data_IF_697395664544
#
_entry.id   IF_697395664544
#
_cell.length_a   1.000
_cell.length_b   1.000
_cell.length_c   1.000
_cell.angle_alpha   90.00
_cell.angle_beta   90.00
_cell.angle_gamma   90.00
#
_symmetry.space_group_name_H-M   'P 1'
#
loop_
_entity.id
_entity.type
_entity.pdbx_description
1 polymer ?
#
# COMPACT_ATOMS: atom_id res chain seq x y z
N UNK A 1 5.58 -2.37 -8.19
CA UNK A 1 4.88 -0.86 -8.27
C UNK A 1 5.45 0.23 -9.72
N UNK A 2 6.03 -0.26 -9.54
CA UNK A 2 6.87 1.44 -11.03
C UNK A 2 6.35 0.61 -12.66
N UNK A 3 5.85 -0.41 -12.41
CA UNK A 3 5.76 -1.27 -13.85
C UNK A 3 4.24 -0.54 -14.31
N UNK A 4 3.41 -0.67 -12.88
CA UNK A 4 1.84 -0.50 -12.93
C UNK A 4 1.55 0.52 -12.73
N UNK A 5 2.25 1.80 -12.43
CA UNK A 5 2.21 3.20 -12.61
C UNK A 5 2.36 3.47 -13.46
N UNK A 6 3.56 3.19 -14.25
CA UNK A 6 3.49 3.12 -15.56
C UNK A 6 2.73 2.72 -17.02
N UNK A 7 2.05 1.26 -16.66
CA UNK A 7 1.01 1.28 -17.46
C UNK A 7 -0.12 2.12 -17.54
N UNK A 8 -0.45 2.22 -16.33
CA UNK A 8 -1.61 3.89 -15.91
C UNK A 8 -1.29 5.05 -16.82
N UNK A 9 -0.20 5.21 -16.43
CA UNK A 9 0.27 6.69 -16.80
C UNK A 9 0.06 6.39 -18.10
N UNK A 10 0.55 5.47 -19.01
CA UNK A 10 0.55 5.17 -20.16
C UNK A 10 -0.81 5.19 -20.92
N UNK A 11 -1.82 4.00 -20.16
CA UNK A 11 -3.25 4.23 -20.64
C UNK A 11 -3.66 5.35 -20.90
N UNK A 12 -3.83 6.48 -19.87
CA UNK A 12 -4.44 7.56 -19.74
C UNK A 12 -3.41 8.55 -20.48
N UNK A 13 -2.34 8.48 -20.82
CA UNK A 13 -1.82 8.98 -21.92
C UNK A 13 -2.04 9.23 -23.32
N UNK A 14 -2.84 8.15 -23.84
CA UNK A 14 -3.45 7.81 -25.13
C UNK A 14 -5.09 8.09 -25.29
N UNK A 15 -5.58 8.58 -24.47
CA UNK A 15 -6.52 9.31 -24.31
C UNK A 15 -6.66 10.74 -25.21
N UNK A 16 -7.78 11.15 -26.10
CA UNK A 16 -8.48 12.19 -26.50
C UNK A 16 -8.04 13.37 -25.87
N UNK A 17 -8.41 13.80 -24.85
CA UNK A 17 -7.98 14.97 -24.12
C UNK A 17 -6.86 15.60 -23.93
N UNK A 18 -6.32 14.53 -23.94
CA UNK A 18 -4.30 14.31 -23.79
C UNK A 18 -3.76 15.50 -24.64
N UNK A 19 -4.18 14.63 -25.69
CA UNK A 19 -4.23 14.79 -26.97
C UNK A 19 -4.62 16.42 -27.52
N UNK A 20 -5.70 16.34 -27.57
CA UNK A 20 -6.54 18.04 -27.49
C UNK A 20 -5.41 19.07 -26.28
N UNK A 21 -4.93 18.46 -25.24
CA UNK A 21 -4.24 19.45 -24.09
C UNK A 21 -2.95 19.94 -24.70
N UNK A 22 -2.39 18.99 -25.29
CA UNK A 22 -1.01 19.11 -26.03
C UNK A 22 -1.11 19.65 -27.58
N UNK A 23 -2.25 19.77 -28.35
CA UNK A 23 -2.50 20.74 -28.92
C UNK A 23 -2.98 21.86 -29.44
N UNK A 24 -3.33 22.10 -27.72
CA UNK A 24 -3.53 23.49 -27.06
C UNK A 24 -2.18 24.17 -26.47
N UNK A 25 -1.04 23.41 -26.41
CA UNK A 25 0.45 24.17 -26.51
C UNK A 25 0.31 23.94 -24.99
N UNK A 26 -0.15 22.98 -24.13
CA UNK A 26 0.04 22.91 -22.36
C UNK A 26 1.56 22.46 -22.52
N UNK A 27 2.09 22.61 -21.35
CA UNK A 27 3.16 22.20 -20.98
C UNK A 27 3.22 20.75 -20.25
N UNK A 28 4.94 19.27 -20.44
CA UNK A 28 4.36 18.32 -20.06
C UNK A 28 4.38 18.17 -18.73
N UNK A 29 4.67 19.18 -17.77
CA UNK A 29 4.05 19.66 -16.30
C UNK A 29 2.93 19.52 -15.92
N UNK A 30 2.57 20.61 -16.85
CA UNK A 30 0.71 20.86 -16.42
C UNK A 30 -0.12 19.89 -16.90
N UNK A 31 0.19 18.72 -17.99
CA UNK A 31 -0.47 17.87 -18.08
C UNK A 31 -0.03 16.81 -17.14
N UNK A 32 0.95 16.14 -16.88
CA UNK A 32 1.27 15.39 -15.85
C UNK A 32 0.44 15.72 -14.19
N UNK A 33 0.64 16.73 -13.97
CA UNK A 33 0.14 17.19 -12.90
C UNK A 33 -1.67 17.32 -12.66
N UNK A 34 -2.12 18.02 -13.49
CA UNK A 34 -3.72 18.77 -13.72
C UNK A 34 -4.37 17.68 -14.23
N UNK A 35 -3.54 16.58 -15.46
CA UNK A 35 -4.60 15.40 -15.85
C UNK A 35 -4.28 14.06 -15.96
N UNK A 36 -2.86 14.00 -16.18
CA UNK A 36 -2.71 12.47 -16.03
C UNK A 36 -2.45 12.16 -14.12
N UNK A 37 -2.03 12.68 -12.99
CA UNK A 37 -2.36 12.74 -11.66
C UNK A 37 -3.19 12.11 -11.11
N UNK A 38 -4.44 13.08 -11.22
CA UNK A 38 -5.31 12.78 -10.37
C UNK A 38 -6.50 11.75 -11.20
N UNK A 39 -6.63 11.63 -12.41
CA UNK A 39 -6.65 10.26 -12.86
C UNK A 39 -6.24 8.74 -12.96
N UNK A 40 -4.80 8.85 -12.64
CA UNK A 40 -3.90 7.84 -12.21
C UNK A 40 -4.00 7.47 -10.87
N UNK A 41 -4.13 8.35 -9.77
CA UNK A 41 -4.24 8.68 -8.48
C UNK A 41 -5.46 7.57 -7.57
N UNK A 42 -6.77 7.37 -8.17
CA UNK A 42 -7.26 7.00 -8.19
C UNK A 42 -7.23 4.78 -7.86
N UNK A 43 -6.69 5.05 -9.03
CA UNK A 43 -6.26 3.05 -9.45
C UNK A 43 -4.92 3.12 -8.57
N UNK A 44 -3.99 3.90 -8.17
CA UNK A 44 -3.14 3.74 -7.29
C UNK A 44 -2.98 3.19 -6.36
N UNK A 45 -3.56 4.07 -5.59
CA UNK A 45 -4.12 4.24 -4.13
C UNK A 45 -4.28 2.94 -2.95
N UNK A 46 -5.10 1.99 -4.01
CA UNK A 46 -5.70 0.74 -3.34
C UNK A 46 -4.35 -0.61 -3.69
N UNK A 47 -3.83 -0.03 -4.85
CA UNK A 47 -2.67 -1.33 -4.90
C UNK A 47 -1.56 -1.00 -4.67
N UNK A 48 -1.23 0.23 -3.61
CA UNK A 48 -0.16 0.89 -2.95
C UNK A 48 -0.23 0.28 -1.58
N UNK A 49 -1.96 0.66 -0.70
CA UNK A 49 -1.98 0.06 0.11
C UNK A 49 -1.97 -2.11 0.54
N UNK A 50 -2.59 -2.43 -0.71
CA UNK A 50 -2.49 -3.92 -0.68
C UNK A 50 -1.03 -4.29 -0.59
N UNK A 51 0.03 -3.59 -1.59
CA UNK A 51 1.59 -3.61 -1.24
C UNK A 51 2.53 -3.51 -0.27
N UNK A 52 1.67 -2.07 0.37
CA UNK A 52 2.57 -2.37 2.01
C UNK A 52 1.46 -3.52 2.84
N UNK A 53 0.78 -3.71 2.80
CA UNK A 53 -0.06 -4.71 3.45
C UNK A 53 0.72 -6.50 3.91
N UNK A 54 1.14 -6.41 2.53
CA UNK A 54 1.75 -7.77 2.11
C UNK A 54 3.07 -7.37 2.66
N UNK A 55 4.05 -6.25 2.47
CA UNK A 55 5.30 -6.15 2.67
C UNK A 55 5.31 -6.23 4.34
N UNK A 56 4.33 -5.48 4.67
CA UNK A 56 4.11 -5.80 6.25
C UNK A 56 4.57 -6.79 7.03
N UNK A 57 3.39 -8.38 5.89
CA UNK A 57 2.76 -9.54 6.43
C UNK A 57 4.82 -9.77 5.80
N UNK A 58 5.53 -9.93 5.02
CA UNK A 58 6.90 -10.59 4.45
C UNK A 58 7.78 -10.25 5.53
N UNK A 59 7.48 -8.69 6.12
CA UNK A 59 8.83 -7.97 7.05
C UNK A 59 8.83 -8.85 8.15
N UNK A 60 7.52 -8.82 8.75
CA UNK A 60 7.16 -9.26 10.24
C UNK A 60 7.61 -10.97 9.91
N UNK A 61 7.35 -11.40 8.98
CA UNK A 61 7.66 -12.95 8.98
C UNK A 61 9.15 -13.22 9.11
N UNK A 62 10.08 -12.67 7.93
CA UNK A 62 11.37 -12.64 8.32
C UNK A 62 12.21 -11.62 9.19
N UNK A 63 11.26 -10.93 9.81
CA UNK A 63 11.87 -10.37 11.54
C UNK A 63 12.23 -11.57 12.67
N UNK A 64 10.65 -12.49 12.45
CA UNK A 64 10.24 -13.10 12.99
C UNK A 64 11.74 -14.56 13.32
N UNK A 65 11.77 -14.95 11.99
CA UNK A 65 12.88 -15.46 11.59
C UNK A 65 14.07 -15.32 11.53
N UNK A 66 14.33 -13.81 12.42
CA UNK A 66 16.12 -13.23 12.52
C UNK A 66 16.28 -12.86 11.85
N UNK A 67 16.07 -12.80 10.25
CA UNK A 67 16.38 -12.07 9.45
C UNK A 67 16.22 -10.79 8.76
N UNK A 68 15.42 -9.88 9.51
CA UNK A 68 15.54 -8.42 9.70
C UNK A 68 16.55 -7.44 10.40
N UNK A 69 16.23 -6.36 10.04
CA UNK A 69 17.33 -5.83 10.59
C UNK A 69 17.76 -5.55 11.83
N UNK A 70 18.55 -6.05 12.82
CA UNK A 70 18.18 -5.95 14.41
C UNK A 70 18.67 -4.56 15.02
N UNK A 71 18.40 -3.12 14.25
CA UNK A 71 18.62 -2.38 14.85
C UNK A 71 17.56 -0.88 14.32
N UNK A 72 16.43 -2.16 13.58
CA UNK A 72 15.25 -1.27 13.78
C UNK A 72 14.10 -1.91 14.45
N UNK A 73 13.33 -1.08 14.71
CA UNK A 73 12.26 -1.74 15.56
C UNK A 73 10.94 -1.97 14.54
N UNK A 74 10.88 -3.59 14.56
CA UNK A 74 10.05 -4.02 13.44
C UNK A 74 8.89 -4.78 14.38
N UNK A 75 8.08 -4.92 13.58
CA UNK A 75 6.53 -6.07 13.88
C UNK A 75 6.58 -7.57 14.34
N UNK A 76 7.34 -7.87 13.39
CA UNK A 76 7.93 -9.03 13.92
C UNK A 76 9.05 -9.33 14.84
N UNK A 77 9.92 -8.41 15.29
CA UNK A 77 10.96 -8.43 16.15
C UNK A 77 10.42 -8.36 17.46
N UNK A 78 9.04 -7.68 17.81
CA UNK A 78 8.16 -7.40 18.93
C UNK A 78 7.49 -8.32 19.07
N UNK A 79 7.01 -9.11 17.81
CA UNK A 79 7.04 -10.94 18.41
C UNK A 79 7.51 -11.50 18.88
N UNK A 80 8.77 -11.77 18.07
CA UNK A 80 9.82 -12.39 19.08
C UNK A 80 10.38 -12.17 20.50
N UNK A 81 10.04 -10.97 20.91
CA UNK A 81 10.59 -10.66 21.94
C UNK A 81 9.50 -10.85 23.23
N UNK A 82 8.26 -10.91 22.33
CA UNK A 82 6.78 -11.57 23.13
C UNK A 82 6.95 -13.08 23.20
N UNK A 83 7.15 -13.91 21.92
CA UNK A 83 7.14 -14.93 22.15
C UNK A 83 8.40 -15.39 23.79
N UNK A 84 9.56 -14.80 23.77
CA UNK A 84 9.96 -14.93 24.77
C UNK A 84 9.93 -14.91 25.94
N UNK A 85 9.21 -13.75 26.33
CA UNK A 85 7.82 -13.20 27.50
C UNK A 85 6.58 -14.41 27.88
N UNK A 86 6.17 -15.06 26.79
CA UNK A 86 5.58 -16.23 26.48
C UNK A 86 6.14 -17.41 27.69
N UNK A 87 7.50 -17.54 27.43
CA UNK A 87 8.15 -18.78 27.97
C UNK A 87 8.18 -18.31 29.53
N UNK A 88 8.31 -17.25 29.66
CA UNK A 88 8.30 -16.78 31.59
C UNK A 88 6.90 -16.54 31.85
N UNK A 89 5.92 -17.08 31.18
CA UNK A 89 4.66 -16.94 31.80
C UNK A 89 3.77 -15.87 31.64
N UNK A 90 4.13 -15.01 30.68
CA UNK A 90 3.68 -13.53 30.53
C UNK A 90 2.75 -14.17 28.82
N UNK A 91 1.71 -14.13 28.85
CA UNK A 91 0.74 -14.96 27.25
C UNK A 91 0.15 -13.04 27.04
N UNK A 92 -0.09 -12.26 27.32
CA UNK A 92 -0.06 -11.30 26.89
C UNK A 92 0.74 -10.71 26.30
N UNK A 93 2.03 -10.76 26.20
CA UNK A 93 2.93 -10.30 25.64
C UNK A 93 2.75 -10.66 24.40
N UNK A 94 2.14 -11.39 23.42
CA UNK A 94 1.81 -12.32 22.19
C UNK A 94 0.77 -11.82 21.81
N UNK A 95 -0.13 -11.78 22.79
CA UNK A 95 -1.53 -11.94 21.78
C UNK A 95 -1.47 -9.80 21.72
N UNK A 96 -1.36 -8.91 22.70
CA UNK A 96 -1.60 -7.62 22.31
C UNK A 96 -0.63 -7.11 21.10
N UNK A 97 0.24 -7.75 20.75
CA UNK A 97 0.89 -7.13 19.39
C UNK A 97 0.34 -7.84 18.24
N UNK A 98 -0.04 -9.19 18.42
CA UNK A 98 -0.27 -10.24 17.10
C UNK A 98 -1.79 -9.30 16.73
N UNK A 99 -2.73 -9.02 17.56
CA UNK A 99 -4.02 -8.48 17.80
C UNK A 99 -3.59 -6.75 17.07
N UNK A 100 -3.30 -6.31 17.65
CA UNK A 100 -2.76 -5.29 16.73
C UNK A 100 -2.04 -5.15 15.77
N UNK A 101 -1.40 -6.26 14.93
CA UNK A 101 -0.81 -6.24 13.56
C UNK A 101 -2.30 -6.19 12.91
N UNK A 102 -2.35 -7.65 13.13
CA UNK A 102 -3.93 -8.08 12.27
C UNK A 102 -4.93 -6.83 12.05
N UNK A 103 -5.17 -6.36 12.82
CA UNK A 103 -6.41 -5.60 13.14
C UNK A 103 -6.02 -4.30 11.96
N UNK A 104 -4.60 -3.92 12.06
CA UNK A 104 -3.71 -2.83 11.26
C UNK A 104 -4.00 -3.34 9.96
N UNK A 105 -3.39 -4.49 9.47
CA UNK A 105 -3.37 -5.00 8.25
C UNK A 105 -5.12 -5.48 7.56
N UNK A 106 -5.60 -5.66 8.56
CA UNK A 106 -7.50 -5.95 8.05
C UNK A 106 -8.30 -4.56 7.74
N UNK A 107 -7.52 -3.25 8.53
CA UNK A 107 -7.69 -2.11 7.90
C UNK A 107 -7.38 -1.23 6.83
N UNK A 108 -6.20 -1.64 6.43
CA UNK A 108 -5.66 -1.51 5.11
C UNK A 108 -5.90 -2.11 4.37
N UNK A 109 -6.48 -3.57 3.98
CA UNK A 109 -7.30 -4.37 3.19
C UNK A 109 -8.45 -3.50 2.47
N UNK A 110 -9.43 -3.55 3.90
CA UNK A 110 -10.84 -3.42 3.74
C UNK A 110 -10.79 -1.45 2.88
N UNK A 111 -9.62 -0.84 3.52
CA UNK A 111 -9.97 0.41 3.11
C UNK A 111 -9.50 0.41 1.80
N UNK A 112 -8.45 -0.38 1.20
CA UNK A 112 -8.01 -0.39 -0.46
C UNK A 112 -9.35 -1.54 -1.41
N UNK A 113 -10.21 -2.26 -0.25
CA UNK A 113 -11.53 -2.55 -1.22
C UNK A 113 -12.49 -1.53 -1.18
N UNK A 114 -12.84 -0.65 -0.19
CA UNK A 114 -13.82 0.43 0.05
C UNK A 114 -13.73 0.93 -1.43
N UNK A 115 -12.24 1.64 -1.30
CA UNK A 115 -11.67 2.36 -2.18
C UNK A 115 -11.96 1.97 -3.89
N UNK A 116 -11.53 0.71 -4.19
CA UNK A 116 -12.49 0.23 -5.79
C UNK A 116 -13.88 0.12 -5.59
N UNK A 117 -14.40 0.06 -4.88
CA UNK A 117 -15.97 -0.21 -4.55
C UNK A 117 -16.59 0.88 -4.68
N UNK A 118 -15.76 2.08 -4.33
CA UNK A 118 -16.10 3.49 -4.76
C UNK A 118 -15.96 4.15 -6.05
N UNK A 119 -14.97 3.84 -6.55
CA UNK A 119 -14.67 3.97 -7.92
C UNK A 119 -15.25 3.20 -8.76
N UNK A 120 -15.28 1.69 -9.16
CA UNK A 120 -16.36 1.03 -9.73
C UNK A 120 -17.44 1.31 -9.85
N UNK A 121 -18.18 2.04 -8.85
CA UNK A 121 -19.84 3.07 -8.67
C UNK A 121 -19.92 3.99 -9.51
N UNK A 122 -19.03 4.56 -9.23
CA UNK A 122 -18.71 6.26 -9.70
C UNK A 122 -18.46 6.08 -11.58
N UNK A 123 -17.85 4.79 -11.78
CA UNK A 123 -17.91 4.29 -13.64
C UNK A 123 -19.32 3.84 -14.35
N UNK A 124 -20.41 3.78 -13.33
CA UNK A 124 -21.87 3.43 -13.36
C UNK A 124 -22.69 4.43 -13.57
#
# INVERSE_FOLDING_TARGET
MTRVVRSQTLSISEKEFISAAKALGEGDLYILFREILPNVWPSVIPLFMMTISGNIVAESGLSFLGLGDPNVASWGKTSTMASRAFYAGSWWGILFPGLVLTLTIVSLNLMSDYIINVLTKAEK
#
